data_IF_547674680445
#
_entry.id   IF_547674680445
#
_cell.length_a   1.000
_cell.length_b   1.000
_cell.length_c   1.000
_cell.angle_alpha   90.00
_cell.angle_beta   90.00
_cell.angle_gamma   90.00
#
_symmetry.space_group_name_H-M   'P 1'
#
loop_
_entity.id
_entity.type
_entity.pdbx_description
1 polymer ?
#
# COMPACT_ATOMS: atom_id res chain seq x y z
N UNK A 1 -38.78 63.31 -54.80
CA UNK A 1 -38.31 62.00 -54.85
C UNK A 1 -37.25 61.71 -53.85
N UNK A 2 -37.88 61.01 -52.43
CA UNK A 2 -37.63 60.37 -51.77
C UNK A 2 -36.63 59.14 -51.55
N UNK A 3 -35.16 58.92 -51.15
CA UNK A 3 -34.80 58.18 -50.93
C UNK A 3 -34.66 57.64 -49.26
N UNK A 4 -35.40 56.67 -48.59
CA UNK A 4 -35.48 56.45 -47.54
C UNK A 4 -34.29 55.32 -47.32
N UNK A 5 -33.37 55.74 -46.41
CA UNK A 5 -31.78 54.94 -46.08
C UNK A 5 -32.70 54.14 -44.27
N UNK A 6 -32.99 53.00 -44.57
CA UNK A 6 -33.03 52.11 -43.21
C UNK A 6 -31.59 51.60 -42.37
N UNK A 7 -31.41 52.32 -41.02
CA UNK A 7 -30.40 51.39 -40.34
C UNK A 7 -30.77 50.52 -39.79
N UNK A 8 -29.87 49.58 -40.40
CA UNK A 8 -30.15 48.01 -39.64
C UNK A 8 -29.32 47.95 -38.06
N UNK A 9 -29.76 48.15 -37.10
CA UNK A 9 -28.89 48.25 -35.55
C UNK A 9 -28.26 46.27 -35.72
N UNK A 10 -27.42 46.14 -35.56
CA UNK A 10 -26.85 44.90 -35.46
C UNK A 10 -25.99 44.44 -34.45
N UNK A 11 -27.01 43.86 -33.51
CA UNK A 11 -26.61 43.19 -31.75
C UNK A 11 -25.85 42.40 -31.84
N UNK A 12 -24.18 42.88 -31.75
CA UNK A 12 -23.43 41.56 -31.58
C UNK A 12 -23.65 40.92 -30.25
N UNK A 13 -24.36 39.81 -30.27
CA UNK A 13 -24.24 39.03 -28.40
C UNK A 13 -22.87 38.29 -28.47
N UNK A 14 -21.87 38.82 -27.72
CA UNK A 14 -20.88 37.97 -27.25
C UNK A 14 -21.08 36.82 -26.25
N UNK A 15 -21.23 35.65 -26.74
CA UNK A 15 -20.84 34.23 -26.62
C UNK A 15 -19.61 34.23 -25.57
N UNK A 16 -19.40 34.43 -24.07
CA UNK A 16 -18.20 34.36 -23.11
C UNK A 16 -18.65 32.50 -23.66
N UNK A 17 -17.61 31.99 -23.73
CA UNK A 17 -17.56 30.40 -23.43
C UNK A 17 -16.31 30.52 -22.88
N UNK A 18 -17.34 30.52 -21.52
CA UNK A 18 -16.07 29.88 -20.23
C UNK A 18 -15.98 28.44 -20.42
N UNK A 19 -14.34 28.32 -20.75
CA UNK A 19 -14.01 27.21 -20.70
C UNK A 19 -13.38 26.43 -19.21
N UNK A 20 -14.76 25.45 -18.82
CA UNK A 20 -14.52 25.18 -17.64
C UNK A 20 -13.34 23.74 -17.95
N UNK A 21 -12.38 24.29 -17.88
CA UNK A 21 -11.12 23.26 -17.75
C UNK A 21 -11.67 22.00 -16.37
N UNK A 22 -12.45 20.94 -17.38
CA UNK A 22 -12.69 20.00 -16.18
C UNK A 22 -11.63 19.06 -15.01
N UNK A 23 -11.33 19.66 -13.97
CA UNK A 23 -11.00 18.98 -12.80
C UNK A 23 -11.46 17.45 -12.77
N UNK A 24 -11.04 16.19 -13.38
CA UNK A 24 -11.25 15.15 -13.48
C UNK A 24 -11.99 14.49 -12.02
N UNK A 25 -12.57 14.03 -11.80
CA UNK A 25 -13.59 13.86 -10.42
C UNK A 25 -12.39 13.11 -9.84
N UNK A 26 -11.76 14.51 -8.86
CA UNK A 26 -11.43 13.98 -7.79
C UNK A 26 -12.40 13.75 -6.66
N UNK A 27 -12.45 12.62 -5.74
CA UNK A 27 -13.45 12.64 -4.83
C UNK A 27 -13.00 13.90 -3.71
N UNK A 28 -14.70 14.33 -3.82
CA UNK A 28 -14.54 15.39 -2.70
C UNK A 28 -14.71 14.93 -1.34
N UNK A 29 -13.72 15.83 -0.16
CA UNK A 29 -13.03 15.51 0.83
C UNK A 29 -14.28 14.59 1.96
N UNK A 30 -15.57 14.67 0.98
CA UNK A 30 -16.41 14.29 2.13
C UNK A 30 -17.01 12.85 1.36
N UNK A 31 -16.48 12.56 0.43
CA UNK A 31 -17.28 11.24 -0.04
C UNK A 31 -16.44 10.10 0.88
N UNK A 32 -17.68 8.85 0.07
CA UNK A 32 -17.16 7.70 1.01
C UNK A 32 -15.87 6.84 0.88
N UNK A 33 -14.99 7.33 0.03
CA UNK A 33 -13.93 6.89 -0.97
C UNK A 33 -13.00 7.40 -0.07
N UNK A 34 -13.16 8.53 0.33
CA UNK A 34 -11.85 9.84 0.81
C UNK A 34 -12.19 9.32 2.19
N UNK A 35 -13.44 8.83 2.90
CA UNK A 35 -13.02 8.49 4.43
C UNK A 35 -13.32 7.50 4.26
N UNK A 36 -12.79 6.51 3.93
CA UNK A 36 -12.34 4.88 3.63
C UNK A 36 -10.62 4.56 3.34
N UNK A 37 -10.19 5.77 2.16
CA UNK A 37 -8.77 5.79 2.20
C UNK A 37 -8.35 6.26 3.90
N UNK A 38 -9.03 7.39 4.28
CA UNK A 38 -8.92 7.97 5.74
C UNK A 38 -8.58 6.69 6.86
N UNK A 39 -9.55 5.97 6.52
CA UNK A 39 -9.59 4.71 7.61
C UNK A 39 -8.82 3.93 7.55
N UNK A 40 -8.33 3.56 6.63
CA UNK A 40 -7.20 2.35 5.92
C UNK A 40 -5.79 3.35 6.42
N UNK A 41 -5.53 4.41 6.35
CA UNK A 41 -4.59 5.10 6.58
C UNK A 41 -4.45 4.83 7.99
N UNK A 42 -5.31 5.25 8.96
CA UNK A 42 -5.87 5.27 10.38
C UNK A 42 -5.35 3.29 10.80
N UNK A 43 -5.85 2.48 10.20
CA UNK A 43 -5.79 0.80 10.70
C UNK A 43 -3.85 1.07 9.86
N UNK A 44 -3.77 1.61 8.56
CA UNK A 44 -2.21 0.91 8.54
C UNK A 44 -1.25 1.37 9.65
N UNK A 45 -0.91 2.93 10.22
CA UNK A 45 -0.16 2.70 11.19
C UNK A 45 -1.04 2.18 12.75
N UNK A 46 -1.99 1.73 13.25
CA UNK A 46 -2.49 0.93 14.18
C UNK A 46 -1.42 -0.63 14.06
N UNK A 47 -1.84 -0.93 12.72
CA UNK A 47 -1.42 -2.35 12.22
C UNK A 47 -0.19 -2.61 12.57
N UNK A 48 0.51 -1.28 11.90
CA UNK A 48 1.68 -1.46 12.01
C UNK A 48 2.81 -1.03 13.62
N UNK A 49 2.14 -0.19 14.50
CA UNK A 49 1.85 -0.39 15.69
C UNK A 49 1.90 -1.94 16.46
N UNK A 50 1.45 -2.81 16.31
CA UNK A 50 1.69 -3.85 16.54
C UNK A 50 2.64 -4.79 16.19
N UNK A 51 3.01 -4.86 15.08
CA UNK A 51 4.06 -4.90 14.32
C UNK A 51 5.10 -4.61 14.49
N UNK A 52 5.66 -3.68 14.75
CA UNK A 52 6.96 -2.92 15.28
C UNK A 52 7.93 -3.28 16.49
N UNK A 53 6.93 -4.29 17.57
CA UNK A 53 7.77 -4.87 18.23
C UNK A 53 8.82 -6.46 17.67
N UNK A 54 8.40 -6.92 16.53
CA UNK A 54 9.22 -7.93 15.90
C UNK A 54 10.18 -7.50 15.29
N UNK A 55 11.50 -7.82 15.90
CA UNK A 55 12.86 -8.19 15.08
C UNK A 55 12.66 -7.72 13.59
N UNK A 56 13.74 -7.08 13.48
CA UNK A 56 14.20 -7.11 11.71
C UNK A 56 13.31 -6.18 11.25
N UNK A 57 13.88 -6.66 9.85
CA UNK A 57 12.43 -5.94 9.16
C UNK A 57 11.07 -6.00 8.91
N UNK A 58 10.50 -5.08 8.48
CA UNK A 58 8.96 -5.11 8.65
C UNK A 58 8.28 -4.76 7.16
N UNK A 59 7.81 -5.54 7.09
CA UNK A 59 6.89 -4.79 5.75
C UNK A 59 5.75 -5.19 5.25
N UNK A 60 4.49 -4.15 5.30
CA UNK A 60 3.12 -5.25 5.23
C UNK A 60 2.16 -4.14 4.40
N UNK A 61 1.43 -4.63 3.52
CA UNK A 61 0.16 -3.78 2.34
C UNK A 61 -1.33 -3.76 3.68
N UNK A 62 -0.87 -2.56 4.57
CA UNK A 62 -2.08 -2.70 5.14
C UNK A 62 -3.69 -2.33 4.03
N UNK A 63 -2.91 -1.84 2.72
CA UNK A 63 -4.29 -1.80 1.67
C UNK A 63 -5.15 -3.07 1.54
N UNK A 64 -4.31 -3.73 1.20
CA UNK A 64 -5.01 -5.10 0.69
C UNK A 64 -5.19 -5.87 1.69
N UNK A 65 -4.44 -5.59 2.69
CA UNK A 65 -5.30 -6.80 4.32
C UNK A 65 -6.62 -5.99 4.62
N UNK A 66 -6.66 -4.77 4.57
CA UNK A 66 -8.09 -3.95 4.72
C UNK A 66 -9.13 -4.42 3.88
N UNK A 67 -8.50 -4.44 2.18
CA UNK A 67 -9.39 -4.96 1.34
C UNK A 67 -10.36 -6.27 0.85
N UNK A 68 -8.96 -7.36 1.80
CA UNK A 68 -9.05 -8.60 2.15
C UNK A 68 -10.43 -8.85 3.21
N UNK A 69 -9.97 -8.35 4.40
CA UNK A 69 -10.67 -8.14 5.63
C UNK A 69 -12.36 -7.86 4.77
N UNK A 70 -12.28 -6.81 4.46
CA UNK A 70 -13.96 -5.97 3.59
C UNK A 70 -14.38 -7.26 3.25
N UNK A 71 -13.99 -7.88 2.67
CA UNK A 71 -14.16 -9.42 1.98
C UNK A 71 -15.14 -10.34 3.02
N UNK A 72 -14.53 -10.53 3.90
CA UNK A 72 -15.01 -11.37 4.92
C UNK A 72 -15.92 -10.46 6.09
N UNK A 73 -15.95 -8.89 6.05
CA UNK A 73 -16.63 -8.16 6.69
C UNK A 73 -18.23 -8.11 5.76
N UNK A 74 -18.34 -8.28 4.68
CA UNK A 74 -19.47 -8.87 4.00
C UNK A 74 -20.45 -9.71 4.65
N UNK A 75 -19.67 -10.65 5.23
CA UNK A 75 -20.36 -11.82 5.63
C UNK A 75 -20.75 -11.66 7.30
N UNK A 76 -19.76 -10.82 8.26
CA UNK A 76 -19.85 -10.28 9.37
C UNK A 76 -21.34 -9.92 9.72
N UNK A 77 -21.80 -10.36 11.08
CA UNK A 77 -23.13 -9.77 11.37
C UNK A 77 -22.62 -9.53 13.45
N UNK A 78 -23.80 -8.63 13.53
CA UNK A 78 -23.28 -8.61 14.93
C UNK A 78 -22.16 -7.95 15.39
N UNK A 79 -21.55 -8.59 17.06
CA UNK A 79 -20.39 -8.03 17.36
C UNK A 79 -19.38 -7.99 16.79
N UNK A 80 -19.61 -9.28 15.84
CA UNK A 80 -17.96 -10.10 15.24
C UNK A 80 -17.97 -8.47 14.15
N UNK A 81 -19.14 -7.92 13.46
CA UNK A 81 -19.19 -6.97 12.50
C UNK A 81 -18.88 -5.87 13.12
N UNK A 82 -19.18 -5.72 14.04
CA UNK A 82 -18.90 -4.13 15.14
C UNK A 82 -17.49 -4.10 15.59
N UNK A 83 -16.61 -5.86 15.83
CA UNK A 83 -14.85 -5.40 16.19
C UNK A 83 -14.05 -5.18 14.44
N UNK A 84 -15.05 -6.12 13.88
CA UNK A 84 -13.97 -5.71 12.56
C UNK A 84 -14.40 -4.52 12.02
N UNK A 85 -15.43 -3.75 12.04
CA UNK A 85 -15.28 -2.52 11.88
C UNK A 85 -14.79 -1.22 12.36
N UNK A 86 -14.66 -1.64 14.10
CA UNK A 86 -13.82 -1.09 14.43
C UNK A 86 -12.52 -0.86 14.56
N UNK A 87 -11.49 -1.85 14.41
CA UNK A 87 -10.48 -2.57 13.89
C UNK A 87 -9.46 -1.90 12.52
N UNK A 88 -10.80 -2.11 11.56
CA UNK A 88 -10.18 -1.81 10.21
C UNK A 88 -10.71 -0.66 9.74
N UNK A 89 -11.12 0.52 10.95
CA UNK A 89 -11.32 2.17 10.87
C UNK A 89 -12.42 2.22 9.26
N UNK A 90 -13.66 0.95 9.62
CA UNK A 90 -14.63 1.38 8.62
C UNK A 90 -15.15 2.77 8.54
N UNK A 91 -15.31 3.50 7.80
CA UNK A 91 -16.39 4.74 8.48
C UNK A 91 -17.76 4.56 7.74
N UNK A 92 -18.18 3.67 7.30
CA UNK A 92 -19.77 3.42 6.90
C UNK A 92 -19.64 2.13 6.65
N UNK A 93 -21.29 1.63 6.53
CA UNK A 93 -21.08 -0.01 6.98
C UNK A 93 -22.17 -0.58 5.50
N UNK A 94 -22.36 -1.42 5.51
CA UNK A 94 -23.49 -2.12 4.15
C UNK A 94 -22.41 -1.72 3.15
N UNK A 95 -23.68 -1.69 2.14
CA UNK A 95 -23.17 -1.72 0.72
C UNK A 95 -22.29 -0.19 -0.03
N UNK A 96 -22.56 0.26 0.95
CA UNK A 96 -21.58 1.55 0.41
C UNK A 96 -20.24 1.63 0.83
N UNK A 97 -20.35 1.07 2.05
CA UNK A 97 -18.74 0.34 2.12
C UNK A 97 -18.19 -0.42 1.20
N UNK A 98 -18.78 -1.36 0.29
CA UNK A 98 -18.52 -2.31 -0.45
C UNK A 98 -18.09 -1.46 -1.91
N UNK A 99 -19.28 -1.18 -1.91
CA UNK A 99 -18.64 0.35 -3.01
C UNK A 99 -17.80 1.12 -3.04
N UNK A 100 -17.25 1.50 -1.92
CA UNK A 100 -16.24 2.19 -1.62
C UNK A 100 -14.98 1.54 -2.10
N UNK A 101 -14.98 0.15 -1.57
CA UNK A 101 -14.04 -0.58 -1.83
C UNK A 101 -14.05 -0.91 -3.07
N UNK A 102 -14.47 -0.73 -4.03
CA UNK A 102 -14.88 -1.20 -5.01
C UNK A 102 -13.94 -0.27 -6.29
N UNK A 103 -14.46 1.26 -5.72
CA UNK A 103 -13.47 2.49 -6.51
C UNK A 103 -12.39 2.57 -6.14
N UNK A 104 -12.14 2.24 -4.85
CA UNK A 104 -10.68 2.32 -4.55
C UNK A 104 -10.05 1.46 -5.44
N UNK A 105 -10.59 0.35 -5.44
CA UNK A 105 -9.78 -1.17 -5.27
C UNK A 105 -9.88 -1.12 -7.13
N UNK A 106 -10.47 0.00 -7.83
CA UNK A 106 -10.41 -0.09 -9.88
C UNK A 106 -9.59 1.27 -9.89
N UNK A 107 -9.14 2.24 -8.96
CA UNK A 107 -7.96 3.40 -8.95
C UNK A 107 -7.09 3.00 -8.53
N UNK A 108 -6.64 1.91 -7.88
CA UNK A 108 -5.57 1.24 -7.70
C UNK A 108 -4.81 0.08 -8.69
N UNK A 109 -6.13 -0.50 -9.05
CA UNK A 109 -5.80 -1.23 -10.38
C UNK A 109 -5.03 -0.26 -11.56
N UNK A 110 -5.40 0.57 -11.48
CA UNK A 110 -4.95 1.51 -12.99
C UNK A 110 -3.60 2.03 -12.70
N UNK A 111 -3.10 1.19 -11.94
CA UNK A 111 -2.11 2.44 -11.57
C UNK A 111 -0.46 1.33 -12.12
N UNK A 112 0.02 1.78 -13.22
CA UNK A 112 1.02 1.04 -13.69
C UNK A 112 0.14 0.56 -15.36
N UNK A 113 -1.00 0.40 -15.84
CA UNK A 113 -1.53 0.91 -16.84
C UNK A 113 -0.58 1.09 -18.38
N UNK A 114 0.26 1.90 -17.81
CA UNK A 114 1.08 2.27 -18.70
C UNK A 114 2.62 1.76 -18.50
N UNK A 115 2.66 0.68 -18.07
CA UNK A 115 3.98 -0.57 -18.66
C UNK A 115 5.29 -0.10 -17.47
N UNK A 116 5.34 0.50 -16.59
CA UNK A 116 6.26 1.58 -16.12
C UNK A 116 5.94 1.11 -14.10
N UNK A 117 4.92 0.74 -13.61
CA UNK A 117 4.47 0.59 -12.26
C UNK A 117 3.39 -1.37 -13.11
N UNK A 118 4.03 -2.05 -12.04
CA UNK A 118 3.05 -2.84 -11.41
C UNK A 118 2.81 -3.55 -9.72
N UNK A 119 1.39 -3.50 -10.05
CA UNK A 119 1.06 -3.93 -8.59
C UNK A 119 -0.05 -4.86 -9.12
N UNK A 120 0.41 -5.97 -8.19
CA UNK A 120 -0.75 -7.22 -8.01
C UNK A 120 -1.07 -7.63 -7.03
N UNK A 121 -2.65 -7.69 -7.02
CA UNK A 121 -2.95 -7.96 -5.57
C UNK A 121 -3.86 -9.35 -5.94
N UNK A 122 -3.50 -10.46 -4.81
CA UNK A 122 -3.90 -11.59 -5.10
C UNK A 122 -4.68 -12.09 -3.45
N UNK A 123 -6.10 -11.43 -3.71
CA UNK A 123 -6.56 -10.93 -3.02
C UNK A 123 -8.38 -12.58 -2.91
N UNK A 124 -8.15 -13.40 -2.14
CA UNK A 124 -8.98 -14.51 -2.96
C UNK A 124 -10.13 -15.03 -1.33
N UNK A 125 -11.04 -15.44 -1.43
CA UNK A 125 -11.76 -16.34 -0.33
C UNK A 125 -11.92 -17.86 -1.24
N UNK A 126 -11.73 -18.86 -0.23
CA UNK A 126 -11.56 -20.22 -0.63
C UNK A 126 -12.69 -21.16 0.43
N UNK A 127 -13.98 -21.04 0.18
CA UNK A 127 -15.04 -21.82 0.87
C UNK A 127 -14.80 -23.08 0.64
N UNK A 128 -15.27 -24.30 1.39
CA UNK A 128 -15.18 -25.42 1.56
C UNK A 128 -16.26 -25.46 0.44
N UNK A 129 -16.03 -26.77 -0.16
CA UNK A 129 -16.51 -27.31 -1.66
C UNK A 129 -18.10 -27.91 -0.73
N UNK A 130 -19.02 -27.43 -1.31
CA UNK A 130 -20.76 -28.02 -0.38
C UNK A 130 -21.46 -26.58 0.64
N UNK A 131 -20.41 -26.06 0.86
CA UNK A 131 -21.10 -24.77 1.46
C UNK A 131 -21.87 -24.04 1.12
N UNK A 132 -23.03 -23.66 1.58
CA UNK A 132 -24.03 -22.86 0.80
C UNK A 132 -23.92 -22.09 1.50
N UNK A 133 -23.21 -21.10 0.58
CA UNK A 133 -22.88 -19.28 0.47
C UNK A 133 -24.36 -18.61 0.19
N UNK A 134 -24.16 -17.90 0.85
CA UNK A 134 -25.39 -17.01 0.95
C UNK A 134 -25.21 -16.30 -0.68
N UNK A 135 -26.55 -15.61 -1.24
CA UNK A 135 -26.29 -15.06 -2.93
C UNK A 135 -25.73 -14.09 -2.46
N UNK A 136 -26.37 -12.91 -1.83
CA UNK A 136 -25.72 -11.52 -1.90
C UNK A 136 -24.39 -11.62 -1.03
N UNK A 137 -23.83 -12.20 -0.51
CA UNK A 137 -22.44 -12.51 -0.14
C UNK A 137 -21.61 -12.77 -1.62
N UNK A 138 -21.73 -14.00 -2.33
CA UNK A 138 -21.49 -14.23 -3.70
C UNK A 138 -21.38 -13.20 -4.57
N UNK A 139 -22.59 -12.50 -4.54
CA UNK A 139 -23.01 -11.11 -5.00
C UNK A 139 -21.85 -9.97 -5.00
N UNK A 140 -21.80 -9.56 -3.48
CA UNK A 140 -20.66 -8.51 -3.37
C UNK A 140 -19.49 -8.74 -3.45
N UNK A 141 -19.08 -10.04 -2.70
CA UNK A 141 -17.79 -10.41 -3.07
C UNK A 141 -16.88 -10.78 -4.70
N UNK A 142 -18.38 -10.95 -5.25
CA UNK A 142 -17.67 -11.79 -6.95
C UNK A 142 -17.78 -9.82 -7.61
N UNK A 143 -18.47 -9.16 -7.41
CA UNK A 143 -18.57 -7.96 -8.00
C UNK A 143 -17.83 -6.75 -7.83
N UNK A 144 -17.94 -6.69 -6.24
CA UNK A 144 -17.62 -5.46 -6.04
C UNK A 144 -15.83 -5.66 -5.63
N UNK A 145 -15.46 -6.98 -5.14
CA UNK A 145 -13.98 -6.73 -4.50
C UNK A 145 -13.11 -7.46 -6.06
N UNK A 146 -13.96 -7.73 -7.24
CA UNK A 146 -13.02 -8.77 -8.01
C UNK A 146 -12.20 -9.86 -8.01
N UNK A 147 -12.85 -10.60 -6.61
CA UNK A 147 -11.63 -11.39 -6.18
C UNK A 147 -12.19 -12.64 -6.45
N UNK A 148 -11.43 -13.94 -6.43
CA UNK A 148 -11.44 -14.92 -6.63
C UNK A 148 -12.27 -15.76 -5.36
N UNK A 149 -13.64 -16.68 -5.87
CA UNK A 149 -14.39 -17.34 -4.89
C UNK A 149 -14.09 -18.55 -5.36
N UNK A 150 -13.47 -19.90 -5.00
CA UNK A 150 -13.19 -20.67 -5.24
C UNK A 150 -13.29 -21.67 -4.52
N UNK A 151 -14.48 -22.92 -4.61
CA UNK A 151 -14.60 -23.68 -3.75
C UNK A 151 -13.53 -24.62 -3.75
N UNK A 152 -13.13 -25.27 -2.56
CA UNK A 152 -12.08 -26.09 -2.32
C UNK A 152 -12.52 -27.29 -1.40
N UNK A 153 -11.94 -28.64 -0.98
CA UNK A 153 -12.27 -29.52 -0.66
C UNK A 153 -11.34 -29.80 0.11
N UNK A 154 -11.37 -28.77 1.87
CA UNK A 154 -10.78 -28.66 2.79
C UNK A 154 -10.94 -30.12 3.72
N UNK A 155 -12.27 -30.99 3.68
CA UNK A 155 -12.67 -32.07 4.86
C UNK A 155 -11.96 -32.91 4.36
N UNK A 156 -12.15 -33.46 2.81
CA UNK A 156 -10.99 -34.54 2.00
C UNK A 156 -9.57 -34.59 1.60
N UNK A 157 -9.01 -33.47 0.99
CA UNK A 157 -8.11 -33.13 0.63
C UNK A 157 -7.41 -32.22 1.07
N UNK A 158 -7.41 -31.68 2.36
CA UNK A 158 -6.82 -30.38 2.86
C UNK A 158 -5.29 -29.66 2.14
N UNK A 159 -4.27 -31.08 1.97
CA UNK A 159 -2.60 -30.67 1.34
C UNK A 159 -2.96 -30.40 0.08
N UNK A 160 -4.10 -30.83 -0.68
CA UNK A 160 -4.10 -30.48 -2.56
C UNK A 160 -4.84 -29.56 -2.10
N UNK A 161 -6.00 -28.64 -1.33
CA UNK A 161 -6.35 -27.44 -1.52
C UNK A 161 -5.65 -26.31 -1.11
N UNK A 162 -4.21 -26.54 -0.21
CA UNK A 162 -3.32 -25.73 0.33
C UNK A 162 -2.50 -25.63 -1.29
N UNK A 163 -2.01 -26.76 -1.76
CA UNK A 163 -1.16 -26.44 -2.99
C UNK A 163 -2.04 -25.57 -4.49
N UNK A 164 -2.99 -25.85 -4.04
CA UNK A 164 -3.91 -25.37 -5.06
C UNK A 164 -3.82 -23.95 -5.15
N UNK A 165 -4.29 -23.47 -4.05
CA UNK A 165 -4.05 -21.75 -3.43
C UNK A 165 -2.71 -21.21 -3.38
N UNK A 166 -0.99 -22.52 -3.10
CA UNK A 166 -0.31 -21.72 -3.26
C UNK A 166 -0.01 -21.44 -4.80
N UNK A 167 -0.31 -22.07 -5.67
CA UNK A 167 0.42 -22.20 -7.05
C UNK A 167 -0.96 -21.07 -7.79
N UNK A 168 -1.85 -21.18 -7.08
CA UNK A 168 -2.94 -19.75 -7.74
C UNK A 168 -2.25 -18.56 -7.56
N UNK A 169 -1.65 -18.23 -6.15
CA UNK A 169 -1.10 -16.98 -5.62
C UNK A 169 0.25 -17.07 -6.56
N UNK A 170 1.05 -17.69 -6.51
CA UNK A 170 2.42 -17.99 -7.46
C UNK A 170 1.54 -17.43 -8.70
N UNK A 171 1.18 -17.70 -9.52
CA UNK A 171 0.71 -17.14 -10.89
C UNK A 171 -0.12 -15.45 -10.85
N UNK A 172 -0.81 -15.22 -9.88
CA UNK A 172 -0.71 -14.16 -9.52
C UNK A 172 -0.15 -13.10 -9.36
N UNK A 173 1.04 -13.52 -9.05
CA UNK A 173 1.91 -13.13 -8.26
C UNK A 173 3.00 -12.92 -9.17
N UNK A 174 3.12 -13.56 -10.41
CA UNK A 174 4.57 -13.73 -11.61
C UNK A 174 5.74 -14.39 -10.95
N UNK A 175 5.24 -15.49 -9.94
CA UNK A 175 6.39 -16.54 -9.34
C UNK A 175 7.01 -15.69 -8.06
N UNK A 176 6.42 -14.13 -7.56
CA UNK A 176 7.50 -13.65 -6.52
C UNK A 176 7.19 -13.92 -5.30
N UNK A 177 5.44 -14.30 -5.03
CA UNK A 177 5.53 -14.98 -3.77
C UNK A 177 5.00 -16.50 -3.69
N UNK A 178 5.50 -17.09 -3.10
CA UNK A 178 5.72 -18.75 -3.31
C UNK A 178 5.39 -19.08 -1.69
N UNK A 179 4.67 -20.25 -1.46
CA UNK A 179 4.02 -20.81 -0.33
C UNK A 179 3.45 -19.71 0.75
N UNK A 180 2.33 -18.62 0.18
CA UNK A 180 1.55 -18.26 0.83
C UNK A 180 1.29 -18.83 2.46
N UNK A 181 0.99 -20.07 2.34
CA UNK A 181 0.24 -21.06 3.31
C UNK A 181 0.95 -21.99 3.35
N UNK A 182 1.55 -22.20 4.91
CA UNK A 182 2.82 -23.37 5.25
C UNK A 182 1.89 -24.38 5.40
N UNK A 183 2.78 -25.60 5.54
CA UNK A 183 2.47 -26.97 5.33
C UNK A 183 1.53 -26.72 6.99
N UNK A 184 0.50 -27.65 6.34
CA UNK A 184 -0.20 -27.96 7.82
C UNK A 184 -0.91 -26.73 8.67
N UNK A 185 -1.15 -25.82 7.37
CA UNK A 185 -1.82 -24.55 7.95
C UNK A 185 -3.38 -24.74 7.62
N UNK A 186 -3.65 -25.31 7.17
CA UNK A 186 -4.98 -25.93 6.81
C UNK A 186 -5.40 -27.13 6.70
N UNK A 187 -6.50 -28.07 7.31
CA UNK A 187 -6.81 -29.02 7.70
C UNK A 187 -8.41 -29.13 7.14
N UNK A 188 -8.97 -30.72 8.17
CA UNK A 188 -10.27 -30.85 7.59
C UNK A 188 -11.38 -29.91 8.31
N UNK A 189 -10.81 -29.61 9.17
CA UNK A 189 -11.73 -28.26 10.31
C UNK A 189 -11.77 -27.07 9.42
N UNK A 190 -11.13 -27.09 8.20
CA UNK A 190 -11.24 -25.49 7.64
C UNK A 190 -12.61 -25.42 6.90
N UNK A 191 -13.03 -24.19 6.82
CA UNK A 191 -14.52 -24.13 6.04
C UNK A 191 -13.94 -22.67 5.38
N UNK A 192 -13.29 -21.78 5.61
CA UNK A 192 -12.85 -20.57 4.42
C UNK A 192 -11.57 -19.68 4.68
N UNK A 193 -10.53 -19.96 3.79
CA UNK A 193 -9.30 -19.38 3.55
C UNK A 193 -9.47 -17.87 3.17
N UNK A 194 -8.99 -16.92 3.80
CA UNK A 194 -8.66 -15.54 3.22
C UNK A 194 -6.92 -15.87 3.17
N UNK A 195 -6.82 -15.79 1.21
CA UNK A 195 -5.45 -15.27 0.64
C UNK A 195 -5.44 -14.05 0.51
N UNK A 196 -3.94 -13.37 1.21
CA UNK A 196 -4.09 -11.83 0.53
C UNK A 196 -2.37 -11.90 0.72
N UNK A 197 -1.95 -11.58 -0.82
CA UNK A 197 -0.59 -11.43 -1.47
C UNK A 197 -0.41 -10.50 -2.32
N UNK A 198 0.33 -9.40 -2.37
CA UNK A 198 0.95 -8.35 -2.89
C UNK A 198 2.21 -8.06 -3.25
N UNK A 199 2.18 -7.83 -4.46
CA UNK A 199 3.61 -7.39 -5.10
C UNK A 199 3.73 -6.27 -5.95
N UNK A 200 4.85 -5.74 -5.76
CA UNK A 200 4.54 -4.36 -6.19
C UNK A 200 5.96 -3.87 -7.05
N UNK A 201 6.13 -3.64 -7.99
CA UNK A 201 7.36 -3.43 -9.01
C UNK A 201 7.33 -1.74 -9.28
N UNK A 202 8.01 -0.95 -9.04
CA UNK A 202 8.00 0.76 -9.74
C UNK A 202 9.17 1.10 -10.21
N UNK A 203 9.11 1.53 -11.47
CA UNK A 203 10.77 2.43 -11.92
C UNK A 203 10.80 4.13 -11.22
N UNK A 204 11.64 4.34 -11.19
CA UNK A 204 12.03 5.44 -10.34
C UNK A 204 11.77 6.25 -11.03
N UNK A 205 10.94 7.76 -10.92
CA UNK A 205 10.99 9.37 -11.91
C UNK A 205 12.28 9.30 -12.21
N UNK A 206 13.64 9.71 -11.33
CA UNK A 206 14.67 10.12 -11.15
C UNK A 206 15.67 8.69 -10.60
N UNK A 207 15.69 7.70 -11.48
CA UNK A 207 16.84 6.60 -11.57
C UNK A 207 18.17 6.76 -11.09
N UNK A 208 19.00 6.13 -9.93
CA UNK A 208 20.06 6.48 -9.68
C UNK A 208 20.91 5.70 -10.67
N UNK A 209 21.85 6.44 -11.00
CA UNK A 209 23.04 6.18 -11.55
C UNK A 209 23.57 5.35 -11.23
N UNK A 210 23.74 3.72 -12.02
CA UNK A 210 24.61 2.52 -11.62
C UNK A 210 26.31 2.35 -11.35
N UNK A 211 26.67 3.44 -12.00
CA UNK A 211 28.10 3.96 -12.01
C UNK A 211 28.18 4.59 -10.09
N UNK A 212 27.25 5.15 -9.51
CA UNK A 212 27.12 6.34 -8.40
C UNK A 212 27.34 5.09 -7.65
N UNK A 213 26.75 3.74 -7.62
CA UNK A 213 27.32 2.75 -6.50
C UNK A 213 27.96 2.41 -5.93
N UNK A 214 28.00 2.50 -4.93
CA UNK A 214 29.35 2.64 -3.80
C UNK A 214 29.32 1.33 -2.80
N UNK A 215 29.86 0.86 -2.30
CA UNK A 215 29.52 -0.73 -1.43
C UNK A 215 30.25 0.14 0.10
N UNK A 216 29.43 0.22 0.73
CA UNK A 216 29.60 0.79 2.35
C UNK A 216 29.06 -0.06 3.60
N UNK A 217 29.28 0.61 4.68
CA UNK A 217 28.77 0.16 5.73
C UNK A 217 27.56 0.77 5.64
N UNK A 218 26.44 -0.49 6.50
CA UNK A 218 25.26 -0.11 7.07
C UNK A 218 25.15 -0.57 8.70
N UNK A 219 24.78 0.86 9.47
CA UNK A 219 25.07 0.84 11.25
C UNK A 219 23.30 0.44 11.56
N UNK A 220 23.25 -0.74 12.21
CA UNK A 220 22.00 -1.33 13.05
C UNK A 220 21.84 -0.38 13.99
N UNK A 221 20.82 -0.72 14.91
CA UNK A 221 20.02 0.17 15.45
C UNK A 221 21.69 -0.08 17.03
N UNK A 222 21.67 -1.06 17.13
CA UNK A 222 23.00 -1.48 18.17
C UNK A 222 24.14 -0.21 17.97
N UNK A 223 24.37 0.64 16.85
CA UNK A 223 25.21 0.57 16.24
C UNK A 223 26.61 -0.02 15.41
N UNK A 224 26.22 -1.05 16.13
CA UNK A 224 27.32 -2.45 15.00
C UNK A 224 26.73 -2.25 13.70
N UNK A 225 28.16 -1.91 12.58
CA UNK A 225 28.34 -1.92 11.14
C UNK A 225 28.01 -3.34 10.45
N UNK A 226 27.11 -3.51 9.21
CA UNK A 226 27.44 -4.30 8.44
C UNK A 226 27.98 -4.23 7.47
N UNK A 227 29.18 -4.46 6.73
CA UNK A 227 30.17 -4.27 5.49
C UNK A 227 28.66 -4.80 4.64
N UNK A 228 29.68 -4.20 2.86
CA UNK A 228 29.55 -4.69 1.45
C UNK A 228 27.87 -4.20 1.00
N UNK A 229 27.26 -3.46 1.91
CA UNK A 229 25.97 -2.66 1.38
C UNK A 229 25.90 -1.31 0.46
N UNK A 230 25.53 -2.16 -0.82
CA UNK A 230 25.28 -1.60 -2.27
C UNK A 230 24.51 -0.30 -2.14
N UNK A 231 25.15 1.13 -1.61
CA UNK A 231 24.56 2.46 -1.47
C UNK A 231 24.55 2.95 -3.20
N UNK A 232 23.14 3.20 -3.44
CA UNK A 232 23.16 4.27 -4.82
C UNK A 232 22.96 5.49 -4.42
N UNK A 233 23.78 6.24 -5.13
CA UNK A 233 23.84 7.53 -4.83
C UNK A 233 23.40 8.67 -6.23
N UNK A 234 22.28 9.78 -5.82
CA UNK A 234 22.41 10.54 -6.46
C UNK A 234 22.41 12.17 -6.14
N UNK A 235 21.95 13.00 -6.99
CA UNK A 235 22.03 14.39 -6.88
C UNK A 235 20.21 14.98 -6.99
N UNK A 236 19.73 15.03 -6.80
CA UNK A 236 18.15 15.58 -7.67
C UNK A 236 17.19 16.66 -6.56
N UNK A 237 16.34 17.47 -7.30
CA UNK A 237 15.77 18.06 -6.62
C UNK A 237 14.51 16.90 -6.57
N UNK A 238 13.68 16.82 -5.17
CA UNK A 238 13.22 15.93 -4.52
C UNK A 238 12.17 16.91 -3.35
N UNK A 239 11.48 16.76 -3.23
CA UNK A 239 10.23 17.11 -2.03
C UNK A 239 11.34 16.48 -0.51
N UNK A 240 11.60 17.57 0.48
CA UNK A 240 12.34 17.11 1.49
C UNK A 240 11.19 17.90 2.67
N UNK A 241 12.02 17.22 3.57
CA UNK A 241 11.68 17.91 5.42
C UNK A 241 12.76 17.92 6.34
N UNK A 242 13.30 18.55 6.44
CA UNK A 242 14.08 18.64 7.62
C UNK A 242 12.64 18.31 9.55
N UNK A 243 12.32 16.79 9.50
CA UNK A 243 11.64 17.02 11.13
C UNK A 243 12.03 17.48 12.25
N UNK A 244 13.23 17.89 12.28
CA UNK A 244 14.00 17.84 13.97
C UNK A 244 14.74 16.57 14.18
N UNK A 245 14.17 15.59 14.42
CA UNK A 245 14.80 14.32 15.07
C UNK A 245 14.87 13.83 13.73
N UNK A 246 14.62 13.81 12.55
CA UNK A 246 14.23 12.77 11.43
C UNK A 246 14.10 14.07 10.24
N UNK A 247 14.63 12.63 9.40
CA UNK A 247 14.74 13.71 8.02
C UNK A 247 13.52 12.87 7.09
N UNK A 248 12.62 13.64 6.12
CA UNK A 248 11.73 12.51 5.13
C UNK A 248 11.77 12.92 3.81
N UNK A 249 12.20 11.95 2.96
CA UNK A 249 12.15 12.04 1.54
C UNK A 249 11.16 11.78 0.63
N UNK A 250 10.86 12.18 0.13
CA UNK A 250 10.02 11.41 -1.50
C UNK A 250 10.57 11.21 -2.25
N UNK A 251 10.55 10.02 -2.88
CA UNK A 251 11.44 9.57 -4.06
C UNK A 251 9.62 8.85 -5.14
N UNK A 252 9.60 9.97 -5.88
CA UNK A 252 8.42 9.80 -7.06
C UNK A 252 9.04 8.30 -7.76
N UNK A 253 7.66 7.35 -7.84
CA UNK A 253 7.85 6.82 -9.44
C UNK A 253 7.48 7.16 -10.47
N UNK A 254 7.32 6.77 -11.97
CA UNK A 254 7.60 7.22 -12.92
C UNK A 254 5.71 7.52 -13.07
N UNK A 255 5.75 8.89 -13.80
CA UNK A 255 4.02 8.69 -14.25
C UNK A 255 3.48 9.71 -12.65
N UNK A 256 4.03 9.90 -11.70
CA UNK A 256 3.97 10.24 -10.03
C UNK A 256 2.50 9.79 -9.63
N UNK A 257 2.37 8.43 -10.13
CA UNK A 257 0.88 8.17 -9.62
C UNK A 257 1.32 7.26 -8.18
N UNK A 258 2.86 7.43 -7.89
CA UNK A 258 3.30 6.63 -6.82
C UNK A 258 4.30 7.30 -6.19
N UNK A 259 4.75 7.39 -4.71
CA UNK A 259 5.73 7.92 -4.37
C UNK A 259 5.90 7.21 -2.96
N UNK A 260 7.55 6.63 -2.99
CA UNK A 260 7.83 6.10 -1.77
C UNK A 260 8.08 7.36 -0.95
N UNK A 261 7.77 7.35 0.20
CA UNK A 261 8.23 8.14 1.32
C UNK A 261 9.41 7.93 2.57
N UNK A 262 10.58 8.38 2.45
CA UNK A 262 11.56 7.74 3.81
C UNK A 262 11.34 8.59 4.90
N UNK A 263 11.39 8.32 6.22
CA UNK A 263 11.82 8.41 7.37
C UNK A 263 12.81 8.01 7.99
N UNK A 264 13.88 8.78 8.07
CA UNK A 264 15.11 8.77 8.46
C UNK A 264 15.63 9.38 9.68
N UNK A 265 15.56 8.64 10.89
CA UNK A 265 16.18 9.38 12.29
C UNK A 265 17.56 9.77 11.79
N UNK A 266 17.74 11.38 12.57
CA UNK A 266 18.99 11.90 12.84
C UNK A 266 19.90 11.08 12.94
N UNK A 267 19.41 10.14 14.58
CA UNK A 267 20.41 9.00 15.01
C UNK A 267 20.98 7.60 14.71
N UNK A 268 21.31 7.31 14.68
CA UNK A 268 21.57 5.97 14.27
C UNK A 268 20.37 5.10 14.72
N UNK A 269 20.36 5.23 16.36
CA UNK A 269 19.49 4.35 17.56
C UNK A 269 17.88 4.83 17.36
N UNK A 270 17.86 5.95 16.84
CA UNK A 270 16.89 6.56 17.05
C UNK A 270 15.36 6.19 16.09
N UNK A 271 15.61 5.23 15.33
CA UNK A 271 14.30 4.61 15.13
C UNK A 271 13.09 4.34 15.89
N UNK A 272 13.05 3.94 16.96
CA UNK A 272 11.82 3.66 18.09
C UNK A 272 11.31 5.01 18.06
N UNK A 273 11.96 5.84 18.38
CA UNK A 273 11.25 7.24 18.92
C UNK A 273 10.45 7.53 17.44
N UNK A 274 10.98 7.68 16.41
CA UNK A 274 10.53 7.64 15.27
C UNK A 274 9.02 7.27 15.12
N UNK A 275 9.59 5.77 15.13
CA UNK A 275 7.95 4.55 15.18
C UNK A 275 6.98 4.91 16.42
N UNK A 276 7.36 5.85 17.15
CA UNK A 276 6.38 6.27 18.32
C UNK A 276 5.61 7.41 18.16
N UNK A 277 5.99 8.14 16.83
CA UNK A 277 5.29 9.29 16.46
C UNK A 277 4.73 9.04 15.11
N UNK A 278 4.54 7.83 14.87
CA UNK A 278 3.94 7.49 13.43
C UNK A 278 2.84 7.19 13.72
N UNK A 279 1.90 8.58 13.30
CA UNK A 279 0.07 8.26 12.90
C UNK A 279 -0.11 8.92 11.63
N UNK A 280 -1.22 8.36 11.34
CA UNK A 280 -1.81 9.06 10.22
C UNK A 280 -1.93 10.69 9.81
N UNK A 281 -1.86 11.11 11.20
CA UNK A 281 -1.95 12.24 10.77
C UNK A 281 -0.93 13.18 10.92
N UNK A 282 0.17 12.70 11.75
CA UNK A 282 1.90 12.64 11.80
C UNK A 282 2.19 13.08 10.56
N UNK A 283 2.11 11.86 10.07
CA UNK A 283 2.65 11.28 8.73
C UNK A 283 1.78 12.67 7.04
N UNK A 284 0.34 12.89 7.46
CA UNK A 284 0.22 13.85 6.35
C UNK A 284 0.68 15.15 6.48
N UNK A 285 0.51 15.58 7.89
CA UNK A 285 1.02 17.01 8.65
C UNK A 285 2.85 17.06 8.19
N UNK A 286 3.55 15.69 8.09
CA UNK A 286 4.94 16.50 7.65
C UNK A 286 4.73 16.54 6.23
N UNK A 287 3.79 15.29 5.12
CA UNK A 287 4.07 15.40 4.20
C UNK A 287 3.47 16.88 3.36
N UNK A 288 2.63 17.58 4.22
CA UNK A 288 2.11 18.84 3.81
C UNK A 288 2.84 19.95 3.98
N UNK A 289 4.15 19.67 4.60
CA UNK A 289 5.33 20.91 5.18
C UNK A 289 6.54 20.31 4.40
N UNK A 290 6.49 19.25 3.42
CA UNK A 290 7.25 18.79 2.65
C UNK A 290 7.67 19.98 1.26
N UNK A 291 8.93 20.39 1.29
CA UNK A 291 9.47 21.19 -0.04
C UNK A 291 10.01 21.04 -0.78
N UNK A 292 10.30 20.97 -2.40
CA UNK A 292 11.16 21.08 -3.39
C UNK A 292 12.48 21.48 -2.94
N UNK A 293 13.85 20.99 -2.97
CA UNK A 293 14.98 20.89 -2.18
C UNK A 293 15.97 20.34 -3.37
N UNK A 294 17.20 20.56 -3.12
CA UNK A 294 18.65 19.91 -3.78
C UNK A 294 18.86 19.05 -3.03
N UNK A 295 18.86 17.75 -3.14
CA UNK A 295 19.11 16.58 -2.60
C UNK A 295 20.40 15.55 -2.41
N UNK A 296 21.00 15.71 -1.78
CA UNK A 296 21.93 14.35 -2.05
C UNK A 296 21.93 12.90 -1.74
N UNK A 297 21.20 12.48 -2.36
CA UNK A 297 20.21 10.97 -1.65
C UNK A 297 21.65 10.27 -1.91
N UNK A 298 20.97 9.45 -0.31
CA UNK A 298 22.15 8.18 -0.54
C UNK A 298 21.58 6.81 -0.18
N UNK A 299 20.72 6.06 -0.47
CA UNK A 299 20.06 5.09 -0.30
C UNK A 299 20.63 3.30 -0.57
N UNK A 300 20.33 2.36 0.42
CA UNK A 300 20.69 1.23 0.52
C UNK A 300 19.62 0.39 -0.80
N UNK A 301 20.51 -0.36 -1.71
CA UNK A 301 20.01 -1.45 -2.50
C UNK A 301 19.51 -2.56 -0.92
N UNK A 302 18.24 -2.84 -1.32
CA UNK A 302 17.26 -3.78 -0.53
C UNK A 302 16.36 -4.24 -1.02
N UNK A 303 16.22 -5.82 -0.49
CA UNK A 303 14.87 -6.71 -0.92
C UNK A 303 14.16 -7.05 0.56
N UNK A 304 12.78 -7.06 0.57
CA UNK A 304 12.39 -7.74 2.09
C UNK A 304 10.92 -8.45 1.30
N UNK A 305 11.51 -9.52 1.96
CA UNK A 305 10.14 -10.81 1.59
C UNK A 305 9.25 -10.69 3.33
N UNK A 306 8.54 -10.70 3.16
CA UNK A 306 7.18 -10.68 4.83
C UNK A 306 6.34 -11.28 4.36
N UNK A 307 6.55 -12.45 5.51
CA UNK A 307 5.27 -13.60 5.85
C UNK A 307 5.02 -13.31 6.99
N UNK A 308 3.49 -12.84 7.27
CA UNK A 308 2.57 -12.58 8.62
C UNK A 308 1.38 -13.54 8.80
N UNK A 309 1.32 -13.81 10.05
CA UNK A 309 -0.01 -14.59 10.02
C UNK A 309 -0.49 -13.39 11.12
N UNK A 310 -1.96 -12.72 10.75
CA UNK A 310 -2.01 -11.46 11.42
C UNK A 310 -3.25 -11.71 13.05
N UNK A 311 -3.68 -13.20 12.68
CA UNK A 311 -4.40 -13.77 13.88
C UNK A 311 -4.13 -13.09 15.20
N UNK A 312 -3.23 -12.97 16.01
CA UNK A 312 -2.95 -12.69 16.78
C UNK A 312 -3.05 -11.21 16.75
N UNK A 313 -2.44 -10.74 16.13
CA UNK A 313 -1.86 -8.98 15.89
C UNK A 313 -3.67 -8.25 16.14
N UNK A 314 -4.26 -8.76 15.02
CA UNK A 314 -5.92 -8.45 14.77
C UNK A 314 -6.64 -8.85 15.95
N UNK A 315 -6.21 -9.90 16.93
CA UNK A 315 -7.12 -10.36 17.90
C UNK A 315 -6.56 -9.07 18.99
N UNK A 316 -5.11 -8.91 19.47
CA UNK A 316 -4.73 -7.43 19.83
C UNK A 316 -5.25 -6.67 19.56
N UNK A 317 -5.56 -5.96 18.63
CA UNK A 317 -5.76 -4.70 18.14
C UNK A 317 -7.33 -4.85 18.29
N UNK A 318 -7.90 -5.54 19.04
CA UNK A 318 -9.60 -5.26 19.35
C UNK A 318 -10.91 -6.60 18.65
N UNK A 319 -10.50 -7.39 17.43
CA UNK A 319 -11.08 -8.12 16.95
C UNK A 319 -10.72 -9.77 17.26
N UNK A 320 -11.11 -10.02 18.31
CA UNK A 320 -11.17 -11.22 18.84
C UNK A 320 -11.52 -12.20 18.27
N UNK A 321 -13.50 -11.42 18.03
CA UNK A 321 -14.46 -12.52 17.82
C UNK A 321 -14.58 -13.55 16.23
N UNK A 322 -13.84 -12.49 15.42
CA UNK A 322 -13.55 -12.87 14.39
C UNK A 322 -12.80 -14.32 14.01
N UNK A 323 -12.10 -14.72 14.78
CA UNK A 323 -11.41 -15.83 15.30
C UNK A 323 -11.29 -16.76 15.95
N UNK A 324 -12.69 -16.82 16.86
CA UNK A 324 -13.72 -17.11 17.78
C UNK A 324 -14.58 -17.99 17.20
N UNK A 325 -15.16 -19.47 18.14
CA UNK A 325 -15.93 -20.55 18.01
C UNK A 325 -17.55 -19.43 18.24
N UNK A 326 -17.17 -17.95 18.89
CA UNK A 326 -18.63 -17.33 18.42
C UNK A 326 -19.00 -16.30 17.52
N UNK A 327 -17.70 -16.20 16.64
CA UNK A 327 -17.64 -15.89 15.46
C UNK A 327 -19.13 -15.61 14.95
N UNK A 328 -20.14 -14.58 14.37
CA UNK A 328 -21.14 -14.58 13.16
C UNK A 328 -21.00 -14.25 12.15
N UNK A 329 -20.41 -15.41 11.11
CA UNK A 329 -20.46 -14.76 10.11
C UNK A 329 -21.70 -15.40 9.07
N UNK A 330 -22.67 -15.35 9.67
CA UNK A 330 -23.82 -16.18 9.07
C UNK A 330 -24.21 -15.41 8.16
N UNK A 331 -24.17 -14.20 7.32
CA UNK A 331 -23.66 -13.66 6.02
C UNK A 331 -23.05 -14.34 5.17
N UNK A 332 -22.34 -15.13 5.77
CA UNK A 332 -21.29 -16.12 4.53
C UNK A 332 -22.12 -17.28 4.40
N UNK A 333 -22.39 -17.87 5.15
CA UNK A 333 -23.15 -19.19 4.81
C UNK A 333 -24.33 -19.50 5.95
N UNK A 334 -25.74 -19.92 5.88
CA UNK A 334 -26.59 -19.80 6.79
C UNK A 334 -26.86 -21.49 7.31
N UNK A 335 -26.30 -21.52 8.52
CA UNK A 335 -26.16 -22.94 9.78
C UNK A 335 -24.82 -23.74 10.08
N UNK A 336 -24.16 -22.76 9.20
CA UNK A 336 -22.11 -23.37 9.33
C UNK A 336 -21.96 -22.15 10.26
N UNK A 337 -21.08 -22.58 11.48
CA UNK A 337 -20.30 -21.93 12.53
C UNK A 337 -18.63 -21.86 11.68
N UNK A 338 -18.84 -20.18 11.31
CA UNK A 338 -17.55 -19.78 10.73
C UNK A 338 -17.03 -19.10 11.61
N UNK A 339 -15.77 -19.14 11.60
CA UNK A 339 -14.83 -18.46 11.98
C UNK A 339 -13.32 -18.17 10.89
N UNK A 340 -12.68 -17.04 10.56
CA UNK A 340 -11.50 -17.03 10.44
C UNK A 340 -10.37 -17.69 11.62
N UNK A 341 -9.53 -18.77 10.48
CA UNK A 341 -8.69 -19.37 10.83
C UNK A 341 -7.45 -18.46 11.03
N UNK A 342 -7.25 -17.92 9.97
CA UNK A 342 -6.44 -17.13 10.44
C UNK A 342 -6.26 -15.72 8.84
N UNK A 343 -5.22 -14.99 9.01
CA UNK A 343 -4.99 -13.88 8.02
C UNK A 343 -3.75 -14.09 7.38
N UNK A 344 -2.82 -14.91 6.76
CA UNK A 344 -2.08 -15.00 5.79
C UNK A 344 -1.65 -14.06 5.07
N UNK A 345 -0.61 -13.17 5.13
CA UNK A 345 -0.59 -12.34 4.15
C UNK A 345 1.11 -12.46 3.91
N UNK A 346 1.56 -12.05 2.60
CA UNK A 346 2.76 -12.26 2.19
C UNK A 346 2.96 -10.50 1.11
N UNK A 347 3.89 -10.18 1.54
CA UNK A 347 4.18 -9.11 0.38
C UNK A 347 5.80 -9.00 0.23
N UNK A 348 6.02 -8.50 -1.09
CA UNK A 348 7.41 -8.13 -1.66
C UNK A 348 7.73 -6.98 -2.16
N UNK A 349 8.95 -6.40 -1.72
CA UNK A 349 9.28 -5.65 -1.73
C UNK A 349 10.95 -5.56 -2.70
N UNK A 350 11.67 -4.75 -3.58
CA UNK A 350 12.85 -4.72 -3.83
C UNK A 350 13.25 -3.36 -4.51
N UNK A 351 14.10 -2.80 -3.77
CA UNK A 351 14.24 -1.29 -3.88
C UNK A 351 15.89 -1.46 -4.73
N UNK A 352 16.29 -1.05 -6.12
CA UNK A 352 17.58 -1.30 -6.65
C UNK A 352 17.52 0.23 -7.44
N UNK A 353 19.10 0.46 -8.22
CA UNK A 353 18.84 1.84 -8.90
C UNK A 353 17.82 2.04 -10.11
N UNK A 354 16.95 1.22 -10.37
CA UNK A 354 16.06 1.28 -11.47
C UNK A 354 14.61 1.66 -10.88
N UNK A 355 14.59 1.45 -9.57
CA UNK A 355 13.58 1.78 -9.00
C UNK A 355 12.82 0.10 -8.02
N UNK A 356 11.65 0.06 -7.86
CA UNK A 356 11.74 -1.20 -7.31
C UNK A 356 11.36 -2.25 -8.51
N UNK A 357 12.21 -3.28 -8.80
CA UNK A 357 12.61 -3.99 -10.14
C UNK A 357 12.49 -3.43 -11.19
N UNK A 358 13.58 -3.55 -12.24
CA UNK A 358 14.32 -2.89 -13.43
C UNK A 358 13.40 -2.58 -14.40
N UNK A 359 13.66 -1.52 -15.77
CA UNK A 359 13.89 -1.30 -16.77
C UNK A 359 14.92 -0.15 -16.89
N UNK A 360 15.46 -0.14 -18.34
CA UNK A 360 16.44 0.48 -18.22
C UNK A 360 16.17 1.57 -19.09
N UNK A 361 16.48 3.03 -18.20
CA UNK A 361 16.70 4.67 -18.78
C UNK A 361 18.04 5.75 -18.16
N UNK A 362 18.48 5.88 -19.18
CA UNK A 362 19.74 6.96 -18.48
C UNK A 362 19.45 8.38 -18.38
N UNK A 363 18.89 8.72 -16.91
CA UNK A 363 19.11 9.97 -16.46
C UNK A 363 20.53 10.46 -16.33
N UNK A 364 20.39 11.95 -17.28
CA UNK A 364 21.75 13.04 -16.81
C UNK A 364 21.84 13.70 -16.12
N UNK A 365 23.01 13.79 -15.10
CA UNK A 365 23.34 14.76 -14.20
C UNK A 365 23.31 16.21 -14.41
N UNK A 366 22.46 16.64 -14.28
CA UNK A 366 22.25 18.31 -14.75
C UNK A 366 23.80 19.25 -13.60
N UNK A 367 24.51 19.40 -13.64
CA UNK A 367 26.00 20.29 -13.11
C UNK A 367 25.39 22.00 -13.49
N UNK A 368 24.67 22.81 -12.45
CA UNK A 368 25.30 23.93 -12.88
C UNK A 368 26.28 24.69 -13.19
N UNK A 369 26.27 25.11 -14.71
CA UNK A 369 27.86 26.04 -15.41
C UNK A 369 28.19 27.36 -15.12
N UNK A 370 26.97 27.79 -14.19
CA UNK A 370 26.88 29.29 -13.82
C UNK A 370 27.42 29.52 -12.62
N UNK A 371 28.20 30.74 -12.16
CA UNK A 371 28.49 31.33 -10.85
C UNK A 371 26.99 32.26 -10.27
N UNK A 372 26.08 31.43 -9.96
CA UNK A 372 25.07 32.11 -8.81
C UNK A 372 25.18 31.36 -7.63
N UNK A 373 24.74 32.47 -6.66
CA UNK A 373 24.53 31.65 -4.99
C UNK A 373 24.79 30.42 -4.94
N UNK A 374 25.75 29.85 -4.00
CA UNK A 374 25.97 28.46 -3.41
C UNK A 374 24.29 27.56 -2.96
N UNK A 375 23.91 27.31 -4.32
CA UNK A 375 22.97 26.19 -3.91
C UNK A 375 23.02 25.46 -3.09
N UNK A 376 22.19 25.52 -1.89
CA UNK A 376 21.76 25.20 -0.37
C UNK A 376 21.73 23.32 -0.88
N UNK A 377 22.56 22.32 -0.58
CA UNK A 377 22.02 21.11 -1.02
C UNK A 377 21.88 20.34 0.39
N UNK A 378 20.80 20.14 0.81
CA UNK A 378 20.53 19.09 1.47
C UNK A 378 21.24 17.41 1.70
N UNK A 379 21.23 16.88 2.70
CA UNK A 379 22.01 15.59 2.43
C UNK A 379 21.16 14.27 3.09
N UNK A 380 20.67 13.54 2.38
CA UNK A 380 19.67 12.06 2.63
C UNK A 380 20.74 11.50 2.94
N UNK A 381 21.21 10.64 3.83
CA UNK A 381 22.05 8.97 3.59
C UNK A 381 21.32 8.27 4.61
N UNK A 382 20.39 7.64 3.84
CA UNK A 382 20.11 6.23 4.41
C UNK A 382 21.11 5.10 4.88
N UNK A 383 22.02 5.21 5.78
CA UNK A 383 22.66 4.30 6.41
C UNK A 383 22.84 3.94 7.54
N UNK A 384 21.24 3.39 7.83
CA UNK A 384 20.55 3.21 9.29
C UNK A 384 19.78 2.90 9.14
N UNK A 385 18.65 2.20 9.98
CA UNK A 385 17.42 2.01 10.14
C UNK A 385 16.79 3.09 10.00
N UNK A 386 15.73 2.84 9.24
CA UNK A 386 14.54 3.90 8.74
C UNK A 386 13.09 2.55 8.45
N UNK A 387 12.16 4.05 8.47
CA UNK A 387 10.80 3.80 8.29
C UNK A 387 10.65 4.15 6.39
N UNK A 388 9.67 3.42 6.02
CA UNK A 388 9.28 4.09 4.53
C UNK A 388 7.78 3.77 4.41
N UNK A 389 7.15 3.88 3.74
CA UNK A 389 5.69 4.10 3.06
C UNK A 389 6.24 3.84 1.51
N UNK A 390 4.64 3.37 1.06
CA UNK A 390 4.65 3.49 -0.65
C UNK A 390 3.30 3.97 -0.50
N UNK A 391 2.92 4.85 -1.56
CA UNK A 391 1.85 5.96 -1.42
C UNK A 391 1.11 6.13 -2.89
N UNK A 392 -0.26 5.99 -3.13
CA UNK A 392 -0.88 6.50 -4.02
C UNK A 392 -1.04 7.83 -4.24
N UNK A 393 -0.48 8.45 -5.22
CA UNK A 393 -0.56 10.20 -4.90
C UNK A 393 -1.99 11.26 -5.24
N UNK A 394 -2.68 10.14 -5.63
CA UNK A 394 -4.33 11.18 -6.39
C UNK A 394 -5.22 10.87 -4.93
N UNK A 395 -4.99 9.57 -4.77
CA UNK A 395 -6.37 9.55 -3.05
C UNK A 395 -5.40 9.67 -1.76
N UNK A 396 -3.90 9.87 -1.98
CA UNK A 396 -3.24 9.77 -0.72
C UNK A 396 -3.49 8.34 0.12
N UNK A 397 -3.57 7.14 -0.72
CA UNK A 397 -3.83 5.97 0.27
C UNK A 397 -2.41 5.03 0.51
N UNK A 398 -2.12 4.72 1.46
CA UNK A 398 -1.12 4.40 1.64
C UNK A 398 -1.19 2.65 1.57
N UNK A 399 -0.25 2.35 0.78
CA UNK A 399 -0.68 1.17 -0.21
C UNK A 399 0.58 -0.12 0.65
N UNK A 400 1.80 0.59 1.14
CA UNK A 400 2.82 -0.64 1.92
C UNK A 400 3.44 0.55 2.73
N UNK A 401 3.60 -0.36 3.94
CA UNK A 401 4.49 0.39 5.07
C UNK A 401 5.38 -0.31 5.67
N UNK A 402 6.29 -0.36 5.86
CA UNK A 402 7.67 -1.11 6.48
C UNK A 402 8.86 -0.27 7.03
N UNK A 403 9.46 -0.68 7.47
CA UNK A 403 10.89 -0.46 7.79
C UNK A 403 11.75 -1.32 7.38
N UNK A 404 13.10 -0.64 7.23
CA UNK A 404 14.66 -1.68 7.17
C UNK A 404 15.13 -0.99 7.91
N UNK A 405 15.41 -2.15 8.78
CA UNK A 405 16.41 -2.49 10.23
C UNK A 405 17.90 -3.02 9.99
N UNK A 406 17.70 -3.73 8.25
CA UNK A 406 19.09 -4.38 7.98
C UNK A 406 19.07 -4.63 6.26
N UNK A 407 19.62 -4.00 5.37
CA UNK A 407 19.52 -4.34 4.13
C UNK A 407 19.93 -5.95 3.53
N UNK A 408 21.18 -6.40 4.89
CA UNK A 408 21.03 -7.63 4.57
C UNK A 408 20.36 -8.67 5.20
N UNK A 409 19.11 -9.69 4.24
CA UNK A 409 18.54 -10.07 4.67
C UNK A 409 18.86 -11.55 4.48
N UNK A 410 18.76 -12.50 5.15
CA UNK A 410 18.83 -13.85 5.08
C UNK A 410 17.94 -14.59 4.21
#
# INVERSE_FOLDING_TARGET
>A
MATTVWFALVLAVALAAGVTEGAGPGASADSAEAALVRGNDQFAFDLYAGLRRREGNVFVSPYSISTALGMSYAGARGPTATEMATVLRFPVTGDRLHEAFARVTRDVSRIGSGGKAELYIANALWPQTGLPLDPAFKKTVGSLYAAGLTPLDFLNAPEKARMTINAWVEEQTRDRIKNLIPERAVDQSTRVVLTNAIYFKGVWKHPFPEPATRNDAFALSTGKKVGDVPFMRQVVRLRYLDGGSFQALELPYTNDELSMIVLLPKQVGGLAELEAMLTAKAVSDWLARMTVQVVDVTLPRFRITAELRLKETLSRLGMPLAFSDTADFSGVAKGDRLKLSDVFHKAYVEVNVKGTEAAAASGGVLVPTSAGPPIRMEVFRADHPFFFVIRENGTGSLLFAGRLASPLTK
#
